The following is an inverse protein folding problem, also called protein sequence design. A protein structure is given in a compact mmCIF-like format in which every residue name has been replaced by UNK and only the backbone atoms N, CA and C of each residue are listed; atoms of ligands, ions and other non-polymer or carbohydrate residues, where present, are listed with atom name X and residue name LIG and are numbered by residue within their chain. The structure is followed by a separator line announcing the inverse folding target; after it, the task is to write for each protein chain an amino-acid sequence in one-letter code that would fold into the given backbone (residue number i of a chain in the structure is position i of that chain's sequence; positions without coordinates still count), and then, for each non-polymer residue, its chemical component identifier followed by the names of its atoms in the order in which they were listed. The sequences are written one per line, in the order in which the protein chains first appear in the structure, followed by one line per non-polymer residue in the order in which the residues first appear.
data_IF_801530014192
#
_entry.id   IF_801530014192
#
_cell.length_a   1.000
_cell.length_b   1.000
_cell.length_c   1.000
_cell.angle_alpha   90.00
_cell.angle_beta   90.00
_cell.angle_gamma   90.00
#
_symmetry.space_group_name_H-M   'P 1'
#
loop_
_entity.id
_entity.type
_entity.pdbx_description
1 polymer ?
#
# COMPACT_ATOMS: atom_id res chain seq x y z
N UNK A 1 78.54 28.23 41.93
CA UNK A 1 77.53 27.98 42.11
C UNK A 1 76.54 28.86 41.54
N UNK A 2 75.60 27.93 40.76
CA UNK A 2 74.81 28.16 39.77
C UNK A 2 73.89 27.82 40.21
N UNK A 3 72.29 28.35 40.00
CA UNK A 3 71.13 27.61 40.17
C UNK A 3 70.58 27.94 38.61
N UNK A 4 70.17 26.68 37.76
CA UNK A 4 69.44 26.71 36.93
C UNK A 4 68.04 26.39 37.28
N UNK A 5 67.29 27.83 36.82
CA UNK A 5 65.98 27.32 36.67
C UNK A 5 64.63 26.64 35.56
N UNK A 6 64.53 25.53 36.03
CA UNK A 6 63.77 24.99 34.67
C UNK A 6 62.38 25.36 34.77
N UNK A 7 62.16 26.16 34.07
CA UNK A 7 60.42 26.72 33.65
C UNK A 7 60.43 25.41 32.71
N UNK A 8 59.00 24.73 33.36
CA UNK A 8 58.11 23.81 33.06
C UNK A 8 56.97 24.36 32.48
N UNK A 9 56.90 24.34 31.27
CA UNK A 9 55.85 25.09 30.50
C UNK A 9 54.52 23.98 30.38
N UNK A 10 53.81 24.47 31.21
CA UNK A 10 52.23 23.33 30.83
C UNK A 10 51.35 23.55 29.69
N UNK A 11 51.58 22.94 28.95
CA UNK A 11 50.76 23.38 27.70
C UNK A 11 48.94 22.63 27.71
N UNK A 12 48.37 23.12 28.40
CA UNK A 12 47.06 22.63 28.34
C UNK A 12 46.56 22.94 27.18
N UNK A 13 46.20 22.10 26.64
CA UNK A 13 45.59 21.28 25.77
C UNK A 13 43.66 22.20 25.92
N UNK A 14 43.12 22.98 25.63
CA UNK A 14 41.55 22.81 25.61
C UNK A 14 41.49 22.13 24.32
N UNK A 15 40.86 21.15 24.60
CA UNK A 15 40.10 20.77 23.67
C UNK A 15 38.75 21.18 23.49
N UNK A 16 38.76 22.07 22.49
CA UNK A 16 36.86 22.85 22.39
C UNK A 16 36.54 21.75 21.90
N UNK A 17 35.12 21.33 22.76
CA UNK A 17 33.92 20.85 21.84
C UNK A 17 33.52 21.40 21.01
N UNK A 18 33.64 21.62 19.74
CA UNK A 18 32.50 22.12 18.67
C UNK A 18 31.73 21.05 18.67
N UNK A 19 30.83 21.97 19.95
CA UNK A 19 29.37 20.62 19.31
C UNK A 19 28.80 21.59 17.93
N UNK A 20 28.53 20.76 16.68
CA UNK A 20 28.11 20.96 15.74
C UNK A 20 26.79 20.94 16.10
N UNK A 21 26.24 22.19 16.66
CA UNK A 21 24.52 22.74 16.39
C UNK A 21 24.43 22.15 15.04
N UNK A 22 24.02 21.60 14.36
CA UNK A 22 23.31 21.38 13.16
C UNK A 22 21.85 21.92 13.81
N UNK A 23 22.20 23.49 13.40
CA UNK A 23 20.66 24.16 13.46
C UNK A 23 20.36 23.53 11.93
N UNK A 24 19.06 22.74 12.17
CA UNK A 24 18.11 22.56 11.50
C UNK A 24 17.74 24.04 10.76
N UNK A 25 18.29 24.62 9.86
CA UNK A 25 18.18 25.61 9.10
C UNK A 25 16.44 25.47 8.79
N UNK A 26 15.76 25.76 9.42
CA UNK A 26 14.58 26.04 9.02
C UNK A 26 14.24 26.52 7.34
N UNK A 27 14.14 25.56 6.49
CA UNK A 27 14.08 26.11 4.98
C UNK A 27 13.06 27.06 5.31
N UNK A 28 13.14 28.41 4.88
CA UNK A 28 11.78 29.10 4.65
C UNK A 28 10.71 28.49 3.71
N UNK A 29 9.45 28.06 4.77
CA UNK A 29 8.23 26.68 4.36
C UNK A 29 8.01 27.36 3.28
N UNK A 30 8.10 26.73 1.69
CA UNK A 30 7.61 27.29 0.55
C UNK A 30 6.27 27.49 0.86
N UNK A 31 5.81 28.18 0.45
CA UNK A 31 3.99 28.78 0.83
C UNK A 31 3.45 28.10 -0.24
N UNK A 32 2.41 27.80 -0.50
CA UNK A 32 1.48 26.69 -1.99
C UNK A 32 0.43 27.44 -2.15
N UNK A 33 -0.18 27.79 -0.89
CA UNK A 33 -1.22 28.96 -0.54
C UNK A 33 -1.69 29.94 0.14
N UNK A 34 -2.59 30.91 -0.06
CA UNK A 34 -2.95 31.97 1.66
C UNK A 34 -4.43 31.53 1.72
N UNK A 35 -5.14 31.43 2.58
CA UNK A 35 -6.30 31.34 2.63
C UNK A 35 -7.03 32.06 4.03
N UNK A 36 -6.86 33.26 3.58
CA UNK A 36 -7.39 34.38 5.23
C UNK A 36 -5.96 34.31 5.90
N UNK A 37 -5.76 34.42 6.83
CA UNK A 37 -4.67 34.35 7.52
C UNK A 37 -3.82 32.53 7.70
N UNK A 38 -4.40 32.15 6.98
CA UNK A 38 -4.00 30.37 7.23
C UNK A 38 -2.98 30.14 6.09
N UNK A 39 -1.98 29.56 5.95
CA UNK A 39 -0.94 29.44 5.38
C UNK A 39 -0.92 27.74 5.34
N UNK A 40 -0.93 27.25 3.73
CA UNK A 40 -0.88 26.44 3.17
C UNK A 40 0.95 25.96 2.50
N UNK A 41 1.83 25.30 3.22
CA UNK A 41 3.37 25.17 2.91
C UNK A 41 2.94 24.07 2.19
N UNK A 42 4.62 23.64 1.44
CA UNK A 42 4.90 22.15 0.66
C UNK A 42 4.51 21.21 1.95
N UNK A 43 4.79 21.23 2.89
CA UNK A 43 5.05 20.47 3.96
C UNK A 43 3.85 19.92 4.29
N UNK A 44 2.69 20.72 4.80
CA UNK A 44 1.35 20.37 4.56
C UNK A 44 0.58 19.65 3.75
N UNK A 45 1.03 20.17 2.31
CA UNK A 45 0.58 19.42 1.04
C UNK A 45 1.21 17.88 0.95
N UNK A 46 2.43 17.86 1.21
CA UNK A 46 2.83 16.02 1.17
C UNK A 46 2.85 15.53 2.31
N UNK A 47 2.52 15.92 3.50
CA UNK A 47 1.56 15.43 4.52
C UNK A 47 0.81 14.73 4.32
N UNK A 48 -0.14 15.95 3.46
CA UNK A 48 -1.51 15.56 3.46
C UNK A 48 -1.88 14.38 2.04
N UNK A 49 -0.64 14.48 1.40
CA UNK A 49 -0.80 13.54 -0.34
C UNK A 49 -0.61 12.04 0.39
N UNK A 50 0.60 11.75 1.27
CA UNK A 50 1.11 10.51 1.82
C UNK A 50 -0.18 9.83 3.30
N UNK A 51 -0.15 11.09 4.06
CA UNK A 51 -1.28 10.49 4.85
C UNK A 51 -3.02 10.58 4.71
N UNK A 52 -3.37 11.33 3.51
CA UNK A 52 -4.52 10.51 3.54
C UNK A 52 -4.92 9.35 2.54
N UNK A 53 -5.88 9.20 2.80
CA UNK A 53 -6.42 7.33 2.27
C UNK A 53 -6.96 7.93 1.02
N UNK A 54 -6.73 7.89 0.06
CA UNK A 54 -7.27 8.22 -1.34
C UNK A 54 -7.36 6.69 -2.32
N UNK A 55 -8.58 7.26 -3.14
CA UNK A 55 -9.13 6.17 -3.50
C UNK A 55 -7.82 5.73 -4.88
N UNK A 56 -7.82 4.35 -5.48
CA UNK A 56 -6.58 4.05 -6.23
C UNK A 56 -7.00 5.24 -7.56
N UNK A 57 -8.11 5.70 -7.78
CA UNK A 57 -8.14 6.46 -9.28
C UNK A 57 -7.34 7.75 -9.17
N UNK A 58 -6.91 8.56 -7.43
CA UNK A 58 -6.73 9.75 -7.40
C UNK A 58 -5.11 9.56 -6.69
N UNK A 59 -4.53 8.58 -7.01
CA UNK A 59 -2.97 8.44 -6.21
C UNK A 59 -2.19 8.27 -7.69
N UNK A 60 -2.42 8.68 -8.67
CA UNK A 60 -1.40 9.14 -9.81
C UNK A 60 -1.00 10.33 -9.27
N UNK A 61 0.61 10.18 -9.90
CA UNK A 61 1.41 11.54 -9.66
C UNK A 61 1.40 12.56 -10.73
N UNK A 62 0.12 13.31 -10.91
CA UNK A 62 -0.32 14.43 -12.18
C UNK A 62 -0.94 15.63 -11.52
N UNK A 63 -0.70 16.30 -12.41
CA UNK A 63 -1.04 17.47 -12.36
C UNK A 63 -3.06 17.46 -11.79
N UNK A 64 -4.09 17.08 -12.11
CA UNK A 64 -5.06 17.02 -11.41
C UNK A 64 -5.41 16.47 -10.43
N UNK A 65 -4.64 15.50 -9.78
CA UNK A 65 -4.49 14.56 -8.40
C UNK A 65 -3.65 15.59 -7.61
N UNK A 66 -2.92 16.19 -7.93
CA UNK A 66 -1.99 17.58 -6.96
C UNK A 66 -3.10 18.55 -6.69
N UNK A 67 -3.75 19.05 -7.97
CA UNK A 67 -4.64 19.93 -7.79
C UNK A 67 -5.88 19.67 -6.40
N UNK A 68 -6.62 18.23 -6.77
CA UNK A 68 -7.32 17.67 -5.59
C UNK A 68 -6.65 17.62 -4.09
N UNK A 69 -5.71 17.27 -4.19
CA UNK A 69 -5.39 17.25 -2.73
C UNK A 69 -4.90 18.86 -2.39
N UNK A 70 -4.36 19.58 -3.14
CA UNK A 70 -4.64 21.49 -2.40
C UNK A 70 -5.82 21.98 -2.48
N UNK A 71 -6.45 21.44 -3.37
CA UNK A 71 -8.03 22.16 -3.12
C UNK A 71 -9.17 21.54 -2.22
N UNK A 72 -9.06 20.20 -2.01
CA UNK A 72 -8.74 20.01 0.25
C UNK A 72 -8.33 20.37 0.96
N UNK A 73 -7.26 21.18 0.67
CA UNK A 73 -6.68 21.52 2.26
C UNK A 73 -7.20 23.18 1.82
N UNK A 74 -7.28 23.63 0.81
CA UNK A 74 -8.16 25.29 0.71
C UNK A 74 -9.23 24.92 1.73
N UNK A 75 -10.42 23.86 0.79
CA UNK A 75 -11.23 24.02 1.55
C UNK A 75 -11.47 23.77 3.24
N UNK A 76 -10.17 22.46 3.67
CA UNK A 76 -10.12 22.54 5.22
C UNK A 76 -10.11 23.92 5.70
N UNK A 77 -9.00 24.92 5.37
CA UNK A 77 -8.84 26.41 6.18
C UNK A 77 -10.15 26.94 5.97
N UNK A 78 -10.47 26.89 4.82
CA UNK A 78 -11.79 27.78 4.98
C UNK A 78 -12.94 27.52 5.55
N UNK A 79 -12.78 26.39 5.72
CA UNK A 79 -14.09 25.78 6.93
C UNK A 79 -13.52 26.07 8.11
N UNK A 80 -12.51 25.62 8.46
CA UNK A 80 -11.98 26.36 10.03
C UNK A 80 -11.76 27.29 10.18
N UNK A 81 -11.59 28.63 9.33
CA UNK A 81 -11.98 30.33 9.24
C UNK A 81 -13.65 30.48 9.28
N UNK A 82 -14.54 29.79 8.77
CA UNK A 82 -15.60 30.00 9.40
C UNK A 82 -16.08 29.80 10.37
N UNK A 83 -15.27 28.51 11.06
CA UNK A 83 -15.92 28.34 12.42
C UNK A 83 -15.53 29.28 13.09
N UNK A 84 -14.21 29.36 13.23
CA UNK A 84 -13.73 30.95 14.11
C UNK A 84 -14.66 31.47 14.59
N UNK A 85 -16.08 32.28 13.24
CA UNK A 85 -16.79 33.14 13.55
C UNK A 85 -18.08 32.58 14.80
N UNK A 86 -18.21 31.24 14.92
CA UNK A 86 -18.75 30.52 15.49
C UNK A 86 -18.20 29.67 16.99
N UNK A 87 -19.19 30.64 18.00
CA UNK A 87 -18.84 29.80 19.07
C UNK A 87 -18.99 28.25 19.57
N UNK A 88 -18.47 27.22 18.97
CA UNK A 88 -19.03 25.86 19.19
C UNK A 88 -17.81 25.75 20.29
N UNK A 89 -19.05 25.45 21.37
CA UNK A 89 -18.65 24.76 22.41
C UNK A 89 -18.53 23.54 22.42
N UNK A 90 -17.47 22.56 21.66
CA UNK A 90 -16.91 21.49 21.54
C UNK A 90 -16.45 20.98 22.99
N UNK A 91 -17.39 20.91 23.66
CA UNK A 91 -17.07 19.72 25.02
C UNK A 91 -17.85 18.60 24.47
N UNK A 92 -17.30 17.43 23.34
CA UNK A 92 -17.61 16.54 22.71
C UNK A 92 -15.85 15.41 23.19
N UNK A 93 -16.06 14.80 24.58
CA UNK A 93 -15.26 13.93 24.64
C UNK A 93 -15.14 12.35 23.71
N UNK A 94 -15.88 12.23 22.97
CA UNK A 94 -15.87 11.54 21.66
C UNK A 94 -14.80 12.65 20.61
N UNK A 95 -14.73 13.93 20.77
CA UNK A 95 -13.39 14.57 19.52
C UNK A 95 -12.20 13.89 20.31
N UNK A 96 -11.77 14.32 21.37
CA UNK A 96 -10.16 13.37 21.91
C UNK A 96 -10.23 12.02 21.99
N UNK A 97 -11.30 11.34 21.93
CA UNK A 97 -11.39 9.97 21.88
C UNK A 97 -11.31 9.80 20.59
N UNK A 98 -11.51 10.61 19.72
CA UNK A 98 -11.73 10.11 18.11
C UNK A 98 -10.07 10.77 17.49
N UNK A 99 -9.31 11.67 18.50
CA UNK A 99 -8.20 12.09 17.74
C UNK A 99 -7.23 11.36 18.45
N UNK A 100 -7.14 10.65 19.21
CA UNK A 100 -6.32 9.44 20.25
C UNK A 100 -6.27 8.78 19.29
N UNK A 101 -7.06 7.89 19.00
CA UNK A 101 -7.74 6.93 17.78
C UNK A 101 -6.84 6.92 16.27
N UNK A 102 -6.98 8.58 15.99
CA UNK A 102 -5.79 8.60 14.84
C UNK A 102 -4.71 8.90 15.15
N UNK A 103 -4.25 9.38 16.26
CA UNK A 103 -2.70 9.62 16.09
C UNK A 103 -2.12 8.29 16.79
N UNK A 104 -3.17 7.48 17.45
CA UNK A 104 -2.47 5.30 17.57
C UNK A 104 -2.43 4.98 16.54
N UNK A 105 -3.54 4.89 15.32
CA UNK A 105 -3.80 4.27 13.77
C UNK A 105 -2.02 5.65 13.31
N UNK A 106 -1.80 6.31 12.89
CA UNK A 106 -0.42 6.85 12.67
C UNK A 106 0.62 6.13 13.09
N UNK A 107 0.68 5.95 14.33
CA UNK A 107 2.09 5.61 14.99
C UNK A 107 2.25 4.23 14.91
N UNK A 108 1.03 3.15 14.78
CA UNK A 108 1.10 2.39 14.42
C UNK A 108 1.40 1.98 12.53
N UNK A 109 1.19 2.78 12.11
CA UNK A 109 1.76 2.82 10.39
C UNK A 109 2.70 3.49 10.22
N UNK A 110 3.35 4.40 10.91
CA UNK A 110 4.90 4.52 11.04
C UNK A 110 5.69 3.31 11.73
N UNK A 111 5.29 3.13 12.86
CA UNK A 111 5.60 2.11 13.10
C UNK A 111 6.32 0.66 12.23
N UNK A 112 5.21 0.37 11.64
CA UNK A 112 5.20 -0.43 10.76
C UNK A 112 5.89 -0.52 9.42
N UNK A 113 5.57 0.72 9.24
CA UNK A 113 7.20 1.67 8.22
C UNK A 113 8.54 1.37 8.42
N UNK A 114 8.81 1.92 9.53
CA UNK A 114 10.08 2.15 9.75
C UNK A 114 10.40 0.47 10.40
N UNK A 115 9.92 -0.25 10.93
CA UNK A 115 10.40 -1.45 11.88
C UNK A 115 10.43 -2.33 10.65
N UNK A 116 9.37 -2.84 10.00
CA UNK A 116 8.92 -3.86 8.98
C UNK A 116 9.18 -3.28 7.45
N UNK A 117 8.22 -2.40 7.29
CA UNK A 117 8.48 -2.72 5.53
C UNK A 117 9.83 -1.70 5.15
N UNK A 118 10.37 -0.49 5.69
CA UNK A 118 11.80 -0.53 4.92
C UNK A 118 12.60 -1.47 5.16
N UNK A 119 13.16 -2.24 5.88
CA UNK A 119 14.07 -3.68 6.33
C UNK A 119 13.72 -4.24 5.09
N UNK A 120 12.43 -4.61 4.67
CA UNK A 120 12.63 -5.58 3.63
C UNK A 120 13.56 -5.42 2.38
N UNK A 121 14.06 -6.68 1.99
CA UNK A 121 14.84 -6.84 1.15
C UNK A 121 14.51 -7.95 0.05
N UNK A 122 14.35 -7.78 -1.14
CA UNK A 122 14.04 -8.88 -2.48
C UNK A 122 15.00 -9.15 -2.87
N UNK A 123 15.26 -10.72 -2.94
CA UNK A 123 16.15 -10.58 -3.91
C UNK A 123 16.32 -10.84 -5.71
N UNK A 124 16.84 -10.00 -6.60
CA UNK A 124 16.87 -10.36 -7.89
C UNK A 124 16.06 -11.04 -8.15
N UNK A 125 16.74 -12.13 -7.85
CA UNK A 125 15.91 -13.96 -8.45
C UNK A 125 14.13 -13.60 -8.12
N UNK A 126 13.60 -13.58 -7.28
CA UNK A 126 12.62 -13.25 -7.08
C UNK A 126 11.23 -12.62 -7.23
N UNK A 127 12.13 -11.25 -7.45
CA UNK A 127 11.77 -9.97 -8.02
C UNK A 127 11.58 -10.67 -9.67
N UNK A 128 12.97 -10.81 -10.24
CA UNK A 128 12.85 -11.59 -11.60
C UNK A 128 11.66 -12.73 -11.84
N UNK A 129 11.38 -13.24 -10.82
CA UNK A 129 10.44 -14.76 -11.48
C UNK A 129 8.96 -13.89 -10.80
N UNK A 130 8.58 -13.34 -9.89
CA UNK A 130 7.93 -12.40 -10.11
C UNK A 130 7.23 -11.67 -11.33
N UNK A 131 8.30 -10.46 -12.16
CA UNK A 131 8.04 -10.05 -12.52
C UNK A 131 7.88 -11.05 -13.97
N UNK A 132 8.28 -12.03 -14.43
CA UNK A 132 7.48 -12.92 -15.18
C UNK A 132 5.97 -12.97 -15.13
N UNK A 133 5.74 -13.35 -13.90
CA UNK A 133 4.34 -13.97 -13.92
C UNK A 133 3.19 -12.60 -13.83
N UNK A 134 3.76 -11.35 -13.18
CA UNK A 134 3.35 -10.36 -13.74
C UNK A 134 3.02 -9.78 -15.21
N UNK A 135 3.13 -10.14 -16.26
CA UNK A 135 3.09 -10.31 -17.67
C UNK A 135 2.36 -11.12 -17.75
N UNK A 136 1.41 -11.63 -17.30
CA UNK A 136 0.49 -12.70 -17.51
C UNK A 136 -1.16 -12.15 -17.62
N UNK A 137 -1.79 -12.47 -18.68
CA UNK A 137 -3.47 -12.05 -18.20
C UNK A 137 -3.74 -13.30 -18.49
N UNK A 138 -4.16 -13.63 -16.77
CA UNK A 138 -5.13 -14.86 -16.68
C UNK A 138 -6.65 -14.90 -16.89
N UNK A 139 -7.02 -15.94 -17.65
CA UNK A 139 -8.59 -16.08 -17.90
C UNK A 139 -8.72 -17.09 -16.57
N UNK A 140 -9.79 -16.96 -16.26
CA UNK A 140 -10.90 -18.39 -15.31
C UNK A 140 -11.92 -17.69 -15.23
N UNK A 141 -12.88 -18.98 -15.19
CA UNK A 141 -14.35 -19.32 -14.81
C UNK A 141 -14.57 -18.88 -13.04
N UNK A 142 -15.37 -18.69 -12.24
CA UNK A 142 -15.14 -18.40 -10.81
C UNK A 142 -16.90 -18.47 -10.90
N UNK A 143 -17.04 -19.32 -9.73
CA UNK A 143 -18.33 -19.68 -8.45
C UNK A 143 -18.43 -19.22 -7.23
N UNK A 144 -18.86 -17.95 -7.01
CA UNK A 144 -19.54 -17.75 -5.31
C UNK A 144 -20.82 -18.75 -4.70
N UNK A 145 -20.18 -19.57 -3.49
CA UNK A 145 -20.72 -20.65 -2.99
C UNK A 145 -20.87 -20.12 -1.10
N UNK A 146 -22.50 -20.27 -1.05
CA UNK A 146 -22.64 -19.93 -0.04
C UNK A 146 -21.99 -20.50 1.56
N UNK A 147 -21.79 -21.76 1.52
CA UNK A 147 -21.12 -21.92 2.14
C UNK A 147 -20.00 -23.31 1.63
N UNK A 148 -19.03 -23.90 2.94
CA UNK A 148 -17.93 -25.05 2.26
C UNK A 148 -18.77 -26.40 2.16
N UNK A 149 -19.88 -26.52 2.49
CA UNK A 149 -20.08 -27.66 2.13
C UNK A 149 -20.75 -28.32 0.66
N UNK A 150 -20.70 -26.94 -0.03
CA UNK A 150 -20.92 -26.68 -1.56
C UNK A 150 -19.82 -26.44 -2.34
N UNK A 151 -18.83 -26.26 -1.74
CA UNK A 151 -17.35 -25.54 -2.21
C UNK A 151 -17.31 -27.14 -2.11
N UNK A 152 -17.22 -28.49 -1.11
CA UNK A 152 -16.63 -30.02 -1.32
C UNK A 152 -17.24 -30.67 -2.11
N UNK A 153 -18.32 -30.37 -2.24
CA UNK A 153 -19.39 -31.08 -3.71
C UNK A 153 -18.85 -30.68 -4.86
N UNK A 154 -18.72 -29.40 -5.05
CA UNK A 154 -18.14 -28.93 -6.77
C UNK A 154 -16.69 -29.80 -6.45
N UNK A 155 -15.42 -29.50 -5.27
CA UNK A 155 -14.65 -29.89 -5.84
C UNK A 155 -14.32 -31.36 -6.46
N UNK A 156 -15.26 -32.23 -5.32
CA UNK A 156 -15.53 -33.52 -6.36
C UNK A 156 -15.89 -33.45 -7.38
N UNK A 157 -17.20 -33.09 -7.47
CA UNK A 157 -17.07 -33.24 -8.76
C UNK A 157 -16.37 -32.53 -10.28
N UNK A 158 -15.52 -31.77 -9.86
CA UNK A 158 -14.69 -31.44 -10.69
C UNK A 158 -13.82 -32.09 -11.43
N UNK A 159 -13.37 -33.15 -9.54
CA UNK A 159 -12.00 -33.98 -9.68
C UNK A 159 -12.80 -35.40 -10.18
N UNK A 160 -13.92 -35.21 -10.70
CA UNK A 160 -14.20 -36.92 -11.20
C UNK A 160 -14.58 -35.83 -12.69
N UNK A 161 -14.10 -35.07 -13.32
CA UNK A 161 -14.21 -34.83 -14.40
C UNK A 161 -15.35 -34.38 -15.17
N UNK A 162 -16.31 -33.53 -14.14
CA UNK A 162 -17.33 -32.85 -14.72
C UNK A 162 -16.98 -31.52 -15.04
N UNK A 163 -17.33 -30.64 -16.05
CA UNK A 163 -16.96 -29.68 -16.56
C UNK A 163 -17.78 -28.32 -15.54
N UNK A 164 -17.32 -27.55 -15.37
CA UNK A 164 -17.52 -26.95 -14.60
C UNK A 164 -18.89 -25.96 -14.75
N UNK A 165 -19.21 -26.03 -16.42
CA UNK A 165 -20.20 -25.48 -16.98
C UNK A 165 -21.37 -26.20 -16.76
N UNK A 166 -21.07 -27.45 -17.13
CA UNK A 166 -22.17 -28.59 -16.27
C UNK A 166 -22.68 -28.36 -14.89
N UNK A 167 -21.76 -28.30 -13.88
CA UNK A 167 -21.95 -27.76 -12.74
C UNK A 167 -23.12 -26.53 -12.47
N UNK A 168 -22.17 -25.69 -13.05
CA UNK A 168 -23.08 -23.88 -13.01
C UNK A 168 -24.66 -23.90 -13.53
N UNK A 169 -24.51 -24.88 -15.16
CA UNK A 169 -26.27 -25.15 -15.62
C UNK A 169 -27.00 -26.25 -15.09
N UNK A 170 -26.40 -26.89 -13.73
CA UNK A 170 -27.67 -27.81 -13.29
C UNK A 170 -27.41 -26.84 -11.87
N UNK A 171 -27.15 -25.85 -11.35
CA UNK A 171 -26.94 -24.96 -9.88
C UNK A 171 -28.40 -23.97 -10.18
N UNK A 172 -27.78 -23.06 -11.41
CA UNK A 172 -27.87 -21.73 -11.55
C UNK A 172 -28.77 -21.75 -13.26
N UNK A 173 -28.33 -22.36 -14.20
CA UNK A 173 -28.63 -22.15 -15.19
C UNK A 173 -27.68 -21.21 -16.20
N UNK A 174 -27.83 -21.48 -17.53
CA UNK A 174 -26.62 -20.76 -18.32
C UNK A 174 -25.45 -21.38 -18.23
N UNK A 175 -24.13 -20.27 -18.80
CA UNK A 175 -22.47 -20.73 -18.46
C UNK A 175 -22.20 -20.37 -17.23
N UNK A 176 -20.86 -20.66 -16.83
CA UNK A 176 -20.11 -20.48 -15.42
C UNK A 176 -19.34 -19.24 -15.70
N UNK A 177 -19.98 -17.96 -14.54
CA UNK A 177 -19.32 -16.58 -15.39
C UNK A 177 -17.53 -16.70 -15.73
N UNK A 178 -16.91 -15.71 -16.45
CA UNK A 178 -15.58 -15.96 -16.63
C UNK A 178 -15.22 -14.35 -16.26
N UNK A 179 -13.91 -14.01 -16.10
CA UNK A 179 -13.14 -13.16 -15.80
C UNK A 179 -11.74 -13.31 -16.74
N UNK A 180 -11.26 -11.94 -17.06
CA UNK A 180 -9.61 -12.03 -16.92
C UNK A 180 -8.82 -11.38 -15.84
N UNK A 181 -8.09 -11.73 -15.59
CA UNK A 181 -7.14 -10.72 -14.21
C UNK A 181 -5.93 -10.25 -14.75
N UNK A 182 -5.29 -9.51 -14.08
CA UNK A 182 -4.08 -8.93 -14.38
C UNK A 182 -2.99 -9.06 -13.27
N UNK A 183 -1.84 -8.32 -13.14
CA UNK A 183 -1.19 -7.92 -11.64
C UNK A 183 -1.70 -6.89 -11.19
N UNK A 184 -2.06 -6.04 -12.03
CA UNK A 184 -2.71 -4.46 -11.75
C UNK A 184 -4.25 -4.98 -10.77
N UNK A 185 -4.71 -5.60 -10.98
CA UNK A 185 -6.40 -6.16 -9.92
C UNK A 185 -5.60 -6.02 -8.43
N UNK A 186 -6.34 -5.32 -7.58
CA UNK A 186 -6.97 -5.30 -6.48
C UNK A 186 -7.61 -6.33 -5.96
N UNK A 187 -7.30 -7.69 -6.12
CA UNK A 187 -7.74 -8.66 -5.39
C UNK A 187 -6.96 -8.80 -3.70
N UNK A 188 -7.83 -9.95 -3.07
CA UNK A 188 -7.28 -10.33 -1.97
C UNK A 188 -6.23 -10.86 -2.43
N UNK A 189 -5.15 -10.28 -0.95
CA UNK A 189 -4.01 -11.32 -1.18
C UNK A 189 -3.64 -12.76 -1.75
N UNK A 190 -4.17 -13.11 -1.01
CA UNK A 190 -4.39 -15.05 -1.04
C UNK A 190 -4.97 -15.08 -2.50
N UNK A 191 -5.44 -14.77 -2.86
CA UNK A 191 -6.16 -15.06 -4.48
C UNK A 191 -5.17 -14.45 -5.63
N UNK A 192 -4.84 -13.30 -5.20
CA UNK A 192 -3.89 -13.16 -6.08
C UNK A 192 -2.21 -14.10 -6.13
N UNK A 193 -1.87 -14.41 -5.09
CA UNK A 193 -0.75 -15.03 -5.20
C UNK A 193 -0.96 -16.52 -5.24
N UNK A 194 -2.19 -17.10 -5.11
CA UNK A 194 -2.84 -18.56 -6.08
C UNK A 194 -2.45 -18.23 -7.46
N UNK A 195 -3.10 -17.12 -8.07
CA UNK A 195 -3.59 -16.93 -9.45
C UNK A 195 -1.94 -16.22 -10.09
N UNK A 196 -1.37 -15.95 -9.80
CA UNK A 196 0.08 -15.37 -9.96
C UNK A 196 1.28 -15.88 -9.78
N UNK A 197 1.04 -17.72 -9.68
CA UNK A 197 2.20 -18.55 -8.89
C UNK A 197 2.34 -18.95 -10.41
N UNK A 198 3.97 -20.00 -9.87
CA UNK A 198 4.98 -20.61 -11.04
C UNK A 198 3.79 -21.56 -11.56
N UNK A 199 3.08 -22.37 -10.58
CA UNK A 199 2.69 -23.60 -10.15
C UNK A 199 1.24 -23.62 -10.89
N UNK A 200 0.57 -22.94 -11.07
CA UNK A 200 -1.00 -22.65 -11.98
C UNK A 200 -0.92 -23.60 -13.05
N UNK A 201 -1.52 -24.38 -13.26
CA UNK A 201 -2.27 -25.27 -14.83
C UNK A 201 -3.38 -24.75 -15.30
N UNK A 202 -3.39 -24.97 -16.42
CA UNK A 202 -5.04 -24.97 -17.52
C UNK A 202 -5.79 -26.30 -16.44
N UNK A 203 -7.07 -25.52 -16.39
CA UNK A 203 -8.05 -26.53 -15.26
C UNK A 203 -7.74 -27.08 -14.21
N UNK A 204 -6.91 -26.32 -13.43
CA UNK A 204 -6.67 -26.17 -11.58
C UNK A 204 -8.32 -25.74 -11.54
N UNK A 205 -8.63 -25.93 -9.81
CA UNK A 205 -9.54 -25.32 -9.39
C UNK A 205 -9.07 -24.50 -8.22
N UNK A 206 -8.91 -23.50 -7.78
CA UNK A 206 -8.22 -22.71 -6.92
C UNK A 206 -9.33 -22.20 -5.32
N UNK A 207 -8.74 -22.40 -4.54
CA UNK A 207 -9.68 -21.43 -3.38
C UNK A 207 -10.30 -22.70 -2.82
N UNK A 208 -11.08 -23.03 -1.57
CA UNK A 208 -12.05 -21.78 -1.10
C UNK A 208 -11.34 -20.55 -1.00
N UNK A 209 -11.50 -19.06 -1.74
CA UNK A 209 -11.42 -18.05 -1.12
C UNK A 209 -12.61 -17.00 -0.44
N UNK A 210 -12.07 -16.58 0.93
CA UNK A 210 -13.17 -16.12 1.79
C UNK A 210 -13.51 -14.97 0.91
N UNK A 211 -14.65 -14.21 0.60
CA UNK A 211 -15.61 -13.05 0.18
C UNK A 211 -15.78 -12.04 1.51
N UNK A 212 -15.76 -11.00 1.25
CA UNK A 212 -16.21 -10.10 2.47
C UNK A 212 -17.93 -10.24 2.82
N UNK A 213 -18.50 -11.13 1.60
CA UNK A 213 -19.66 -11.45 2.34
C UNK A 213 -20.10 -12.61 2.74
N UNK A 214 -19.13 -13.67 3.57
CA UNK A 214 -18.82 -14.92 4.06
C UNK A 214 -19.34 -15.53 3.46
N UNK A 215 -18.83 -15.42 2.00
CA UNK A 215 -19.01 -16.68 0.90
C UNK A 215 -17.74 -17.12 0.50
N UNK A 216 -17.85 -18.01 -0.41
CA UNK A 216 -16.36 -18.96 -0.79
C UNK A 216 -16.79 -18.82 -2.20
N UNK A 217 -15.53 -18.68 -2.87
CA UNK A 217 -15.22 -18.36 -4.02
C UNK A 217 -14.22 -19.03 -4.76
N UNK A 218 -14.73 -19.82 -5.80
CA UNK A 218 -13.72 -21.25 -6.26
C UNK A 218 -13.31 -20.50 -7.60
N UNK A 219 -12.02 -20.54 -7.97
CA UNK A 219 -11.44 -20.07 -9.56
C UNK A 219 -11.48 -21.35 -9.91
N UNK A 220 -11.31 -21.68 -11.50
CA UNK A 220 -10.59 -22.24 -12.49
C UNK A 220 -10.50 -21.70 -13.14
N UNK A 221 -8.76 -21.98 -13.48
CA UNK A 221 -8.14 -21.39 -14.71
C UNK A 221 -8.46 -22.11 -15.90
N UNK A 222 -8.74 -21.25 -17.14
CA UNK A 222 -8.87 -21.77 -18.64
C UNK A 222 -7.92 -21.44 -19.03
N UNK A 223 -6.92 -20.50 -18.28
CA UNK A 223 -5.87 -20.13 -19.86
C UNK A 223 -5.18 -19.00 -19.36
N UNK A 224 -3.70 -18.72 -19.90
CA UNK A 224 -3.37 -17.14 -20.09
C UNK A 224 -2.73 -17.17 -21.05
N UNK A 225 -2.80 -15.51 -21.50
CA UNK A 225 -1.78 -15.32 -22.37
C UNK A 225 -0.86 -13.92 -21.70
N UNK A 226 0.86 -14.29 -22.61
CA UNK A 226 1.48 -13.58 -21.82
C UNK A 226 1.41 -11.89 -22.78
N UNK A 227 1.50 -10.71 -21.77
CA UNK A 227 0.83 -9.48 -22.18
C UNK A 227 2.41 -8.87 -22.44
N UNK A 228 2.22 -8.69 -23.58
CA UNK A 228 4.27 -8.17 -24.17
C UNK A 228 3.49 -6.45 -24.00
N UNK A 229 4.75 -6.12 -22.82
CA UNK A 229 5.14 -4.88 -22.58
C UNK A 229 5.65 -4.11 -23.65
N UNK A 230 5.12 -3.06 -24.24
CA UNK A 230 5.92 -2.50 -25.38
C UNK A 230 6.49 -1.53 -25.27
N UNK A 231 6.45 -0.45 -23.65
CA UNK A 231 7.27 0.68 -23.30
C UNK A 231 8.10 0.13 -22.45
N UNK A 232 9.04 0.80 -22.66
CA UNK A 232 9.90 0.87 -21.31
C UNK A 232 9.44 1.42 -20.18
N UNK A 233 8.71 2.24 -20.29
CA UNK A 233 7.84 2.73 -19.19
C UNK A 233 6.60 1.75 -18.58
N UNK A 234 6.09 1.26 -19.33
CA UNK A 234 5.20 0.06 -18.54
C UNK A 234 6.07 -1.24 -18.04
N UNK A 235 7.24 -1.42 -18.68
CA UNK A 235 7.87 -2.30 -18.04
C UNK A 235 8.41 -1.62 -16.34
N UNK A 236 8.58 -0.75 -16.32
CA UNK A 236 9.23 0.20 -15.48
C UNK A 236 8.47 0.35 -13.90
N UNK A 237 7.14 0.56 -14.51
CA UNK A 237 5.90 0.27 -13.58
C UNK A 237 5.28 -0.92 -13.32
N UNK A 238 5.46 -1.71 -14.16
CA UNK A 238 5.12 -2.86 -13.93
C UNK A 238 6.31 -3.47 -12.63
N UNK A 239 7.49 -3.54 -13.01
CA UNK A 239 8.68 -3.51 -12.11
C UNK A 239 8.56 -3.45 -10.48
N UNK A 240 8.36 -1.96 -10.74
CA UNK A 240 8.07 -1.14 -8.98
C UNK A 240 6.72 -1.40 -8.61
N UNK A 241 5.22 -1.92 -9.15
CA UNK A 241 4.44 -3.05 -8.58
C UNK A 241 4.78 -4.02 -8.22
N UNK A 242 5.71 -4.64 -9.10
CA UNK A 242 6.19 -6.19 -8.68
C UNK A 242 6.99 -6.08 -7.46
N UNK A 243 8.19 -5.36 -7.29
CA UNK A 243 8.74 -5.01 -6.12
C UNK A 243 7.92 -4.43 -4.64
N UNK A 244 6.88 -3.54 -4.96
CA UNK A 244 6.53 -2.92 -3.78
C UNK A 244 5.38 -4.38 -3.41
N UNK A 245 4.65 -4.98 -3.75
CA UNK A 245 4.06 -6.04 -3.66
C UNK A 245 4.83 -7.15 -2.80
N UNK A 246 5.69 -7.53 -3.49
CA UNK A 246 6.34 -8.16 -2.07
C UNK A 246 6.99 -8.20 -1.15
N UNK A 247 7.36 -6.56 -1.15
CA UNK A 247 8.00 -5.90 -0.10
C UNK A 247 6.85 -6.05 1.23
N UNK A 248 5.52 -5.63 0.41
CA UNK A 248 4.29 -5.80 1.66
C UNK A 248 4.04 -6.89 1.87
N UNK A 249 4.19 -8.09 0.99
CA UNK A 249 4.22 -9.19 1.89
C UNK A 249 4.82 -9.72 2.51
N UNK A 250 6.39 -9.44 2.32
CA UNK A 250 6.69 -10.11 3.51
C UNK A 250 7.23 -9.24 4.45
N UNK A 251 6.90 -7.95 4.69
CA UNK A 251 6.54 -6.73 6.14
C UNK A 251 5.41 -7.33 6.57
N UNK A 252 4.21 -7.76 5.92
CA UNK A 252 3.20 -8.14 6.50
C UNK A 252 3.18 -9.63 7.17
N UNK A 253 3.69 -10.12 6.61
CA UNK A 253 4.42 -11.88 7.41
C UNK A 253 4.92 -11.82 8.63
N UNK A 254 6.07 -11.01 8.59
CA UNK A 254 7.41 -10.31 9.58
C UNK A 254 6.43 -9.71 10.92
N UNK A 255 4.92 -8.98 10.36
CA UNK A 255 4.56 -7.92 11.56
C UNK A 255 3.45 -9.05 12.23
N UNK A 256 2.65 -10.12 11.43
CA UNK A 256 1.70 -10.97 12.27
C UNK A 256 1.98 -12.19 12.98
#
# INVERSE_FOLDING_TARGET
MRYAYRIAFLFTFFFSCTQNNEQHQISEEVVLARVGHEVITIQDFIRRAEYAIRPDYCRQDNYIHKKIVLNSLIGEKLTALEQEKYTIETEDDNLDSYFKGRKEQAMRQLFYAKEFYSKVTIPDQEANEAFELAGRRVRMQFLNLPDIEMVDKIKQLDSSGVLLDSIYQVLWGGEAPSREMTWFDRENQELHDAVFSQNIEKGQMLGPFRTDDDTFMLLKITGWADEIKITESDRDLLWRDVKERLIEKKAKNEYL
#
